data_IF_350035479154
#
_entry.id   IF_350035479154
#
_cell.length_a   1.000
_cell.length_b   1.000
_cell.length_c   1.000
_cell.angle_alpha   90.00
_cell.angle_beta   90.00
_cell.angle_gamma   90.00
#
_symmetry.space_group_name_H-M   'P 1'
#
loop_
_entity.id
_entity.type
_entity.pdbx_description
1 polymer ?
#
# COMPACT_ATOMS: atom_id res chain seq x y z
N UNK A 1 29.17 33.83 63.60
CA UNK A 1 27.78 33.13 63.17
C UNK A 1 27.84 34.02 61.71
N UNK A 2 28.57 34.98 61.30
CA UNK A 2 28.48 35.46 59.44
C UNK A 2 28.82 34.02 58.69
N UNK A 3 29.65 33.14 59.35
CA UNK A 3 30.51 32.07 58.32
C UNK A 3 28.86 30.57 58.25
N UNK A 4 28.65 30.35 59.48
CA UNK A 4 27.23 29.55 58.95
C UNK A 4 25.90 30.13 58.43
N UNK A 5 25.63 31.30 58.40
CA UNK A 5 24.87 32.01 57.83
C UNK A 5 24.37 31.90 56.20
N UNK A 6 25.78 31.66 55.87
CA UNK A 6 26.35 31.89 54.32
C UNK A 6 26.51 30.20 53.66
N UNK A 7 26.98 29.69 54.55
CA UNK A 7 26.91 28.16 54.23
C UNK A 7 25.31 27.38 54.29
N UNK A 8 24.70 27.75 54.53
CA UNK A 8 23.18 27.85 55.27
C UNK A 8 22.54 28.05 53.88
N UNK A 9 22.53 29.59 52.99
CA UNK A 9 22.08 30.49 52.17
C UNK A 9 22.82 29.38 51.26
N UNK A 10 23.75 29.12 50.72
CA UNK A 10 24.61 28.38 49.10
C UNK A 10 23.94 26.95 49.32
N UNK A 11 23.54 26.32 50.48
CA UNK A 11 22.93 24.76 50.32
C UNK A 11 21.62 25.17 49.95
N UNK A 12 20.40 26.03 50.27
CA UNK A 12 19.64 26.30 50.32
C UNK A 12 19.35 26.49 48.29
N UNK A 13 20.15 27.18 48.12
CA UNK A 13 20.06 27.55 46.85
C UNK A 13 20.21 26.37 45.89
N UNK A 14 21.38 25.47 46.36
CA UNK A 14 21.71 24.22 45.65
C UNK A 14 20.33 23.39 45.15
N UNK A 15 19.94 23.69 46.83
CA UNK A 15 18.65 22.56 46.83
C UNK A 15 17.09 23.25 46.27
N UNK A 16 16.98 24.60 45.84
CA UNK A 16 16.09 24.99 45.22
C UNK A 16 16.49 24.47 43.46
N UNK A 17 17.41 24.78 42.87
CA UNK A 17 17.62 24.50 41.68
C UNK A 17 17.66 22.85 41.12
N UNK A 18 18.02 21.66 42.77
CA UNK A 18 18.36 20.43 42.38
C UNK A 18 16.02 20.15 42.60
N UNK A 19 15.65 20.57 43.02
CA UNK A 19 14.15 20.75 42.95
C UNK A 19 13.36 21.11 41.51
N UNK A 20 13.82 22.68 41.08
CA UNK A 20 13.36 22.92 39.86
C UNK A 20 13.76 22.14 38.62
N UNK A 21 14.98 21.26 38.73
CA UNK A 21 15.78 20.66 37.28
C UNK A 21 14.59 19.14 37.44
N UNK A 22 14.65 18.40 38.74
CA UNK A 22 13.61 17.31 39.01
C UNK A 22 12.30 17.62 38.44
N UNK A 23 11.63 18.37 38.42
CA UNK A 23 10.53 18.61 37.92
C UNK A 23 10.36 19.04 36.79
N UNK A 24 11.57 19.63 36.22
CA UNK A 24 11.43 19.23 34.88
C UNK A 24 11.54 18.02 34.01
N UNK A 25 12.18 16.81 34.67
CA UNK A 25 12.77 15.54 34.61
C UNK A 25 11.28 14.73 34.44
N UNK A 26 10.43 14.82 35.56
CA UNK A 26 9.39 14.63 36.06
C UNK A 26 8.24 14.86 34.61
N UNK A 27 8.23 15.84 34.17
CA UNK A 27 7.37 16.39 33.19
C UNK A 27 7.66 16.25 31.58
N UNK A 28 9.45 15.39 31.62
CA UNK A 28 9.54 15.09 30.52
C UNK A 28 9.29 13.53 30.04
N UNK A 29 9.33 12.94 31.17
CA UNK A 29 9.20 11.45 31.25
C UNK A 29 6.82 10.81 31.46
N UNK A 30 6.35 11.50 31.86
CA UNK A 30 5.43 11.67 31.55
C UNK A 30 4.44 12.15 30.38
N UNK A 31 5.22 12.56 29.16
CA UNK A 31 4.92 12.55 27.63
C UNK A 31 5.62 11.70 26.98
N UNK A 32 6.53 11.22 27.28
CA UNK A 32 6.44 9.67 26.36
C UNK A 32 5.84 8.37 26.45
N UNK A 33 5.22 8.51 27.70
CA UNK A 33 4.03 6.96 28.29
C UNK A 33 2.50 6.82 27.95
N UNK A 34 1.95 8.32 27.60
CA UNK A 34 0.94 8.25 26.96
C UNK A 34 0.23 8.44 25.71
N UNK A 35 1.50 8.30 24.77
CA UNK A 35 1.46 8.10 23.64
C UNK A 35 0.81 6.93 22.67
N UNK A 36 1.14 5.68 23.50
CA UNK A 36 1.08 4.62 23.33
C UNK A 36 -0.13 3.54 24.05
N UNK A 37 -0.88 4.70 24.22
CA UNK A 37 -2.39 3.59 24.26
C UNK A 37 -3.63 4.25 24.53
N UNK A 38 -3.96 5.70 23.11
CA UNK A 38 -5.30 5.46 22.66
C UNK A 38 -5.22 5.84 21.19
N UNK A 39 -5.30 4.80 20.49
CA UNK A 39 -6.51 4.23 19.17
C UNK A 39 -6.85 2.85 19.36
N UNK A 40 -7.57 2.83 20.09
CA UNK A 40 -8.98 1.98 20.00
C UNK A 40 -10.01 2.63 20.42
N UNK A 41 -10.40 3.86 20.08
CA UNK A 41 -11.67 4.37 20.98
C UNK A 41 -12.26 4.78 19.77
N UNK A 42 -13.39 4.69 18.92
CA UNK A 42 -14.22 5.24 17.93
C UNK A 42 -14.47 6.58 18.65
N UNK A 43 -15.01 7.72 17.98
CA UNK A 43 -15.85 8.70 18.10
C UNK A 43 -17.17 8.98 17.87
N UNK A 44 -18.56 8.43 19.07
CA UNK A 44 -19.39 8.56 18.93
C UNK A 44 -19.61 10.36 18.22
N UNK A 45 -20.42 10.06 17.28
CA UNK A 45 -21.04 10.91 16.92
C UNK A 45 -21.57 12.16 17.46
N UNK A 46 -21.11 13.65 17.17
CA UNK A 46 -21.59 15.44 17.61
C UNK A 46 -21.63 15.59 16.16
N UNK A 47 -23.07 15.57 16.21
CA UNK A 47 -23.45 16.65 15.15
C UNK A 47 -23.84 18.49 15.51
N UNK A 48 -23.52 19.02 15.14
CA UNK A 48 -23.95 20.79 15.18
C UNK A 48 -24.82 20.52 14.16
N UNK A 49 -26.24 21.17 14.24
CA UNK A 49 -27.72 21.19 14.00
C UNK A 49 -27.67 21.78 12.95
N UNK A 50 -27.95 21.65 11.69
CA UNK A 50 -27.97 22.61 10.53
C UNK A 50 -28.36 22.83 9.37
N UNK A 51 -30.00 23.02 9.57
CA UNK A 51 -31.03 23.01 8.60
C UNK A 51 -30.71 23.67 7.13
N UNK A 52 -30.98 22.76 6.35
CA UNK A 52 -31.74 22.74 4.86
C UNK A 52 -31.20 22.13 3.82
N UNK A 53 -31.94 21.02 3.36
CA UNK A 53 -32.70 21.04 2.26
C UNK A 53 -31.87 21.42 0.66
N UNK A 54 -31.76 20.13 0.33
CA UNK A 54 -31.50 19.50 -1.07
C UNK A 54 -32.19 18.54 -1.32
N UNK A 55 -33.24 18.16 -2.12
CA UNK A 55 -33.93 16.53 -2.28
C UNK A 55 -33.25 15.26 -2.96
N UNK A 56 -32.98 14.47 -2.42
CA UNK A 56 -33.09 13.03 -2.78
C UNK A 56 -33.24 12.79 -4.53
N UNK A 57 -32.00 11.83 -4.66
CA UNK A 57 -31.66 10.75 -5.73
C UNK A 57 -31.32 9.45 -5.01
N UNK A 58 -32.35 8.28 -4.55
CA UNK A 58 -31.29 7.17 -4.20
C UNK A 58 -30.94 6.62 -5.51
N UNK A 59 -30.62 5.61 -5.69
CA UNK A 59 -30.56 4.02 -5.38
C UNK A 59 -29.71 3.45 -4.46
N UNK A 60 -30.35 2.47 -3.33
CA UNK A 60 -30.60 1.16 -3.64
C UNK A 60 -29.10 -0.01 -3.30
N UNK A 61 -29.25 -0.48 -1.76
CA UNK A 61 -28.56 -1.78 -1.60
C UNK A 61 -27.55 -2.29 -2.04
N UNK A 62 -26.46 -2.45 -2.00
CA UNK A 62 -25.75 -3.75 -1.75
C UNK A 62 -24.31 -3.63 -0.95
N UNK A 63 -24.32 -3.96 0.48
CA UNK A 63 -23.53 -3.99 1.33
C UNK A 63 -23.04 -5.15 1.26
N UNK A 64 -22.13 -5.53 0.40
CA UNK A 64 -21.57 -7.09 0.56
C UNK A 64 -20.61 -7.05 1.30
N UNK A 65 -20.15 -7.85 1.87
CA UNK A 65 -18.45 -7.99 2.47
C UNK A 65 -17.33 -8.05 1.74
N UNK A 66 -16.63 -6.62 1.63
CA UNK A 66 -15.50 -7.54 0.73
C UNK A 66 -14.25 -7.82 1.73
N UNK A 67 -14.39 -9.21 1.85
CA UNK A 67 -13.30 -9.68 2.14
C UNK A 67 -11.80 -9.05 1.69
N UNK A 68 -10.46 -9.22 2.34
CA UNK A 68 -9.08 -8.39 1.84
C UNK A 68 -8.83 -9.71 0.75
N UNK A 69 -8.90 -8.65 -0.38
CA UNK A 69 -8.93 -8.79 -1.75
C UNK A 69 -6.64 -8.84 -2.65
N UNK A 70 -6.42 -10.19 -1.78
CA UNK A 70 -5.08 -10.05 -2.50
C UNK A 70 -5.16 -10.45 -4.03
N UNK A 71 -4.15 -9.56 -4.88
CA UNK A 71 -4.40 -8.58 -6.19
C UNK A 71 -3.65 -9.85 -6.75
N UNK A 72 -3.54 -11.29 -7.32
CA UNK A 72 -3.22 -12.17 -8.02
C UNK A 72 -2.44 -11.73 -9.30
N UNK A 73 -1.91 -11.10 -9.68
CA UNK A 73 -0.99 -10.63 -10.67
C UNK A 73 -0.16 -11.89 -11.04
N UNK A 74 -0.40 -12.73 -11.55
CA UNK A 74 0.19 -13.97 -12.00
C UNK A 74 0.11 -14.00 -13.70
N UNK A 75 1.44 -13.65 -14.34
CA UNK A 75 2.43 -14.13 -15.31
C UNK A 75 1.25 -13.58 -16.87
N UNK A 76 0.96 -12.15 -17.00
CA UNK A 76 0.47 -11.68 -18.25
C UNK A 76 1.95 -12.54 -19.41
N UNK A 77 1.66 -12.83 -20.54
CA UNK A 77 2.99 -13.24 -21.22
C UNK A 77 3.42 -12.00 -21.70
N UNK A 78 4.50 -11.78 -21.63
CA UNK A 78 5.97 -9.95 -21.89
C UNK A 78 5.32 -9.73 -23.45
N UNK A 79 4.45 -8.57 -23.59
CA UNK A 79 4.38 -7.88 -24.95
C UNK A 79 5.05 -9.06 -26.44
N UNK A 80 4.23 -9.74 -26.59
CA UNK A 80 4.34 -10.67 -28.14
C UNK A 80 3.65 -9.53 -29.04
N UNK A 81 4.80 -9.37 -30.24
CA UNK A 81 4.43 -7.87 -30.88
C UNK A 81 3.40 -7.46 -31.94
N UNK A 82 2.27 -7.95 -30.98
CA UNK A 82 0.40 -7.60 -32.15
C UNK A 82 -0.15 -7.47 -31.09
N UNK A 83 -0.02 -7.78 -29.84
CA UNK A 83 -1.21 -7.15 -28.56
C UNK A 83 -1.58 -5.66 -28.63
N UNK A 84 -2.38 -5.29 -29.21
CA UNK A 84 -2.63 -3.43 -28.94
C UNK A 84 -4.20 -3.70 -27.61
N UNK A 85 -3.88 -3.72 -26.65
CA UNK A 85 -4.41 -3.23 -25.52
C UNK A 85 -5.69 -2.21 -26.09
N UNK A 86 -6.82 -2.63 -26.68
CA UNK A 86 -7.57 -1.99 -27.55
C UNK A 86 -8.73 -0.89 -26.67
N UNK A 87 -7.80 0.47 -26.59
CA UNK A 87 -7.90 2.19 -25.94
C UNK A 87 -8.63 2.67 -26.35
N UNK A 88 -9.60 2.52 -27.41
CA UNK A 88 -10.13 3.51 -28.45
C UNK A 88 -11.79 3.48 -27.84
N UNK A 89 -12.10 4.79 -27.67
CA UNK A 89 -13.62 4.88 -27.72
C UNK A 89 -14.12 5.22 -25.97
N UNK A 90 -14.62 6.01 -25.34
CA UNK A 90 -14.88 5.95 -24.10
C UNK A 90 -15.81 5.10 -24.19
N UNK A 91 -15.54 4.37 -22.46
CA UNK A 91 -16.06 3.19 -21.87
C UNK A 91 -15.49 2.02 -22.29
N UNK A 92 -14.18 2.06 -22.08
CA UNK A 92 -13.30 1.24 -22.77
C UNK A 92 -13.33 -0.38 -21.95
N UNK A 93 -13.26 -1.33 -22.70
CA UNK A 93 -13.29 -2.63 -22.57
C UNK A 93 -11.78 -2.78 -22.28
N UNK A 94 -10.54 -2.78 -21.16
CA UNK A 94 -8.95 -3.22 -21.16
C UNK A 94 -9.17 -4.29 -21.27
N UNK A 95 -8.91 -4.99 -22.35
CA UNK A 95 -9.58 -7.00 -22.71
C UNK A 95 -8.40 -7.61 -24.22
N UNK A 96 -8.13 -8.26 -23.82
CA UNK A 96 -7.34 -8.07 -25.15
C UNK A 96 -7.41 -9.94 -24.94
N UNK A 97 -6.87 -10.55 -25.99
CA UNK A 97 -7.36 -11.98 -26.39
C UNK A 97 -5.61 -12.77 -27.15
N UNK A 98 -6.04 -13.80 -26.04
CA UNK A 98 -4.57 -14.68 -26.12
C UNK A 98 -5.17 -16.40 -26.73
N UNK A 99 -3.92 -16.78 -27.76
CA UNK A 99 -3.96 -18.24 -27.90
C UNK A 99 -3.13 -19.23 -26.51
N UNK A 100 -3.35 -20.00 -25.54
CA UNK A 100 -2.71 -21.00 -24.95
C UNK A 100 -2.82 -22.07 -25.03
N UNK A 101 -2.17 -23.08 -24.48
CA UNK A 101 -2.08 -24.18 -24.45
C UNK A 101 -3.21 -24.80 -23.24
N UNK A 102 -3.99 -26.00 -23.08
CA UNK A 102 -4.70 -26.19 -22.48
C UNK A 102 -4.47 -26.14 -20.65
N UNK A 103 -3.02 -26.81 -20.79
CA UNK A 103 -2.21 -26.74 -19.75
C UNK A 103 -1.91 -25.40 -18.99
N UNK A 104 -1.63 -24.40 -19.82
CA UNK A 104 -1.09 -23.30 -19.38
C UNK A 104 -2.72 -22.43 -18.80
N UNK A 105 -3.76 -22.83 -18.86
CA UNK A 105 -5.30 -22.04 -18.55
C UNK A 105 -4.94 -21.50 -16.95
N UNK A 106 -4.22 -22.58 -15.82
CA UNK A 106 -4.49 -22.54 -14.36
C UNK A 106 -3.49 -21.57 -14.14
N UNK A 107 -2.55 -21.37 -15.05
CA UNK A 107 -1.54 -20.27 -14.73
C UNK A 107 -2.21 -18.46 -14.60
N UNK A 108 -3.36 -18.34 -15.27
CA UNK A 108 -3.71 -17.44 -15.47
C UNK A 108 -5.25 -17.19 -14.56
N UNK A 109 -5.26 -16.13 -13.65
CA UNK A 109 -6.33 -15.54 -12.95
C UNK A 109 -7.29 -14.67 -13.26
N UNK A 110 -8.72 -15.33 -12.97
CA UNK A 110 -9.64 -14.26 -13.71
C UNK A 110 -9.95 -14.46 -15.12
N UNK A 111 -10.31 -15.34 -15.82
CA UNK A 111 -10.26 -15.51 -17.18
C UNK A 111 -11.75 -15.66 -17.70
N UNK A 112 -11.72 -15.07 -19.34
CA UNK A 112 -12.81 -16.07 -20.01
C UNK A 112 -12.36 -16.64 -21.00
N UNK A 113 -12.78 -17.85 -20.79
CA UNK A 113 -12.80 -19.16 -22.77
C UNK A 113 -13.55 -18.81 -23.60
N UNK A 114 -12.92 -18.02 -24.67
CA UNK A 114 -13.56 -17.81 -25.39
C UNK A 114 -13.65 -19.04 -26.58
N UNK A 115 -12.82 -19.86 -26.75
CA UNK A 115 -12.83 -21.11 -27.65
C UNK A 115 -11.88 -22.22 -27.23
N UNK A 116 -12.40 -23.53 -27.90
CA UNK A 116 -11.41 -24.35 -27.05
C UNK A 116 -10.81 -24.83 -29.06
N UNK A 117 -9.58 -24.99 -29.08
CA UNK A 117 -9.45 -25.41 -30.47
C UNK A 117 -8.31 -26.64 -30.53
N UNK A 118 -8.74 -27.94 -30.41
CA UNK A 118 -7.86 -29.09 -30.27
C UNK A 118 -6.98 -28.91 -28.84
N UNK A 119 -5.65 -28.78 -28.91
CA UNK A 119 -5.06 -28.67 -27.47
C UNK A 119 -4.46 -27.12 -27.19
N UNK A 120 -5.35 -26.11 -27.91
CA UNK A 120 -5.39 -24.81 -27.07
C UNK A 120 -6.86 -24.09 -26.95
N UNK A 121 -6.95 -23.30 -26.03
CA UNK A 121 -7.92 -22.43 -26.10
C UNK A 121 -7.46 -21.04 -26.18
N UNK A 122 -8.28 -20.38 -26.95
CA UNK A 122 -8.47 -18.37 -26.71
C UNK A 122 -8.78 -18.09 -25.46
N UNK A 123 -9.03 -17.60 -25.13
CA UNK A 123 -8.97 -16.67 -23.79
C UNK A 123 -8.95 -15.53 -23.61
N UNK A 124 -9.60 -14.55 -23.27
CA UNK A 124 -9.68 -13.24 -22.97
C UNK A 124 -9.18 -12.65 -21.47
N UNK A 125 -8.12 -11.90 -21.29
CA UNK A 125 -7.76 -11.01 -20.75
C UNK A 125 -7.81 -10.00 -20.00
N UNK A 126 -7.76 -9.07 -19.06
CA UNK A 126 -7.62 -7.92 -18.73
C UNK A 126 -6.05 -7.65 -18.97
N UNK A 127 -5.91 -6.18 -19.85
CA UNK A 127 -4.89 -5.23 -19.58
C UNK A 127 -3.86 -5.08 -18.18
N UNK A 128 -2.82 -5.09 -18.66
CA UNK A 128 -2.28 -4.73 -17.25
C UNK A 128 -2.34 -3.68 -16.26
N UNK A 129 -2.87 -3.75 -14.84
CA UNK A 129 -3.13 -3.20 -14.11
C UNK A 129 -4.59 -2.84 -14.17
N UNK A 130 -5.38 -3.94 -14.63
CA UNK A 130 -6.54 -4.03 -14.23
C UNK A 130 -7.10 -5.90 -14.53
N UNK A 131 -8.25 -5.72 -13.50
CA UNK A 131 -8.77 -7.40 -13.35
C UNK A 131 -10.24 -7.55 -13.54
N UNK A 132 -10.47 -8.63 -13.55
CA UNK A 132 -11.84 -8.57 -14.39
C UNK A 132 -12.68 -8.92 -13.01
N UNK A 133 -13.80 -7.69 -13.32
CA UNK A 133 -15.05 -7.99 -12.37
C UNK A 133 -16.27 -8.13 -13.07
N UNK A 134 -16.93 -9.74 -12.64
CA UNK A 134 -18.14 -10.66 -13.01
C UNK A 134 -19.08 -9.41 -12.41
N UNK A 135 -20.03 -8.42 -13.20
CA UNK A 135 -21.44 -8.23 -12.95
C UNK A 135 -22.17 -8.85 -13.54
N UNK A 136 -23.08 -9.02 -13.51
CA UNK A 136 -24.76 -9.20 -14.05
C UNK A 136 -24.96 -9.88 -15.26
N UNK A 137 -24.86 -8.61 -15.60
CA UNK A 137 -24.70 -8.32 -17.20
C UNK A 137 -23.72 -8.03 -18.28
N UNK A 138 -22.71 -8.30 -17.77
CA UNK A 138 -21.33 -7.85 -18.51
C UNK A 138 -19.79 -7.88 -17.33
N UNK A 139 -19.27 -8.49 -18.66
CA UNK A 139 -17.69 -8.75 -17.89
C UNK A 139 -16.87 -7.31 -17.98
N UNK A 140 -16.68 -6.62 -16.88
CA UNK A 140 -15.57 -5.74 -17.09
C UNK A 140 -14.07 -5.70 -16.44
N UNK A 141 -13.34 -5.09 -17.24
CA UNK A 141 -11.92 -5.24 -16.66
C UNK A 141 -11.81 -3.51 -16.14
N UNK A 142 -11.63 -3.51 -14.49
CA UNK A 142 -11.79 -2.54 -13.97
C UNK A 142 -10.34 -2.16 -13.33
N UNK A 143 -9.76 -0.91 -13.25
CA UNK A 143 -8.28 -0.70 -13.03
C UNK A 143 -7.90 -0.86 -11.41
N UNK A 144 -6.57 -1.44 -11.05
CA UNK A 144 -6.22 -1.95 -9.69
C UNK A 144 -5.50 -0.82 -9.39
N UNK A 145 -5.69 -0.19 -8.65
CA UNK A 145 -4.96 0.81 -7.08
C UNK A 145 -4.68 0.82 -5.83
N UNK A 146 -4.02 0.59 -5.68
CA UNK A 146 -3.37 0.02 -4.27
C UNK A 146 -3.69 0.65 -2.90
N UNK A 147 -3.23 2.37 -2.98
CA UNK A 147 -3.90 3.51 -2.14
C UNK A 147 -4.34 4.65 -2.73
N UNK A 148 -5.69 4.53 -2.96
CA UNK A 148 -7.05 5.22 -3.61
C UNK A 148 -8.16 5.31 -2.29
N UNK A 149 -7.61 5.86 -1.31
CA UNK A 149 -8.15 6.77 -0.34
C UNK A 149 -8.68 7.75 -0.59
N UNK A 150 -10.15 8.15 -0.68
CA UNK A 150 -11.05 9.32 -1.09
C UNK A 150 -10.79 9.34 -2.39
N UNK A 151 -10.58 8.80 -3.54
CA UNK A 151 -10.95 9.06 -4.86
C UNK A 151 -11.39 7.56 -5.47
N UNK A 152 -11.68 7.83 -6.69
CA UNK A 152 -11.53 6.56 -7.41
C UNK A 152 -10.49 6.08 -8.53
N UNK A 153 -10.43 4.84 -8.17
CA UNK A 153 -9.43 4.58 -9.00
C UNK A 153 -9.53 5.05 -10.82
N UNK A 154 -9.09 5.12 -11.66
CA UNK A 154 -9.53 5.48 -13.33
C UNK A 154 -8.53 4.80 -14.23
N UNK A 155 -7.36 4.71 -13.76
CA UNK A 155 -6.43 3.67 -14.30
C UNK A 155 -5.41 3.45 -13.35
N UNK A 156 -4.68 2.09 -13.62
CA UNK A 156 -3.50 1.16 -12.88
C UNK A 156 -2.79 2.54 -12.11
N UNK A 157 -3.24 2.50 -10.82
CA UNK A 157 -2.38 3.64 -9.94
C UNK A 157 -2.57 4.65 -10.44
N UNK A 158 -3.70 5.02 -10.53
CA UNK A 158 -4.27 6.08 -11.35
C UNK A 158 -5.03 6.59 -10.69
N UNK A 159 -5.23 7.92 -9.28
CA UNK A 159 -6.40 8.03 -9.05
C UNK A 159 -7.30 9.31 -9.10
N UNK A 160 -8.44 9.39 -9.48
CA UNK A 160 -9.42 10.93 -9.38
C UNK A 160 -9.82 10.57 -8.46
N UNK A 161 -9.15 11.78 -7.42
CA UNK A 161 -9.38 12.43 -5.91
C UNK A 161 -11.65 13.04 -6.15
N UNK A 162 -12.39 12.39 -4.99
CA UNK A 162 -13.13 12.75 -5.02
C UNK A 162 -13.25 14.27 -4.09
N UNK A 163 -14.49 15.04 -4.79
CA UNK A 163 -14.73 16.33 -4.37
C UNK A 163 -14.20 16.40 -3.17
N UNK A 164 -13.60 17.64 -2.69
CA UNK A 164 -12.94 18.30 -1.74
C UNK A 164 -11.54 17.55 -1.49
N UNK A 165 -11.16 16.54 -1.86
CA UNK A 165 -9.65 15.58 -1.97
C UNK A 165 -8.77 16.69 -3.24
N UNK A 166 -7.23 16.56 -3.05
CA UNK A 166 -6.62 16.77 -4.18
C UNK A 166 -5.55 15.74 -3.66
N UNK A 167 -4.93 14.95 -5.16
CA UNK A 167 -3.77 14.00 -5.12
C UNK A 167 -2.20 15.01 -4.81
N UNK A 168 -1.68 14.88 -3.46
CA UNK A 168 -0.40 15.18 -3.46
C UNK A 168 0.89 14.83 -4.12
N UNK A 169 2.31 15.25 -3.48
CA UNK A 169 3.71 14.37 -4.17
C UNK A 169 3.52 13.00 -4.13
N UNK A 170 2.95 12.04 -3.48
CA UNK A 170 3.05 10.73 -3.00
C UNK A 170 1.77 9.84 -3.78
N UNK A 171 0.84 10.58 -4.44
CA UNK A 171 0.08 10.03 -5.43
C UNK A 171 -1.17 9.84 -4.43
N UNK A 172 -1.39 10.33 -3.56
CA UNK A 172 -2.59 10.02 -2.39
C UNK A 172 -3.51 11.42 -2.24
N UNK A 173 -4.68 10.63 -2.80
CA UNK A 173 -6.31 11.98 -2.82
C UNK A 173 -6.08 12.10 -0.56
N UNK A 174 -5.60 13.72 -0.56
CA UNK A 174 -5.19 14.58 0.45
C UNK A 174 -6.98 15.36 0.99
N UNK A 175 -6.88 15.59 1.84
CA UNK A 175 -7.97 16.97 2.33
C UNK A 175 -7.75 18.40 1.78
N UNK A 176 -8.36 18.85 1.15
CA UNK A 176 -8.56 20.43 0.38
C UNK A 176 -9.65 21.02 1.23
N UNK A 177 -9.76 22.34 1.08
CA UNK A 177 -10.69 22.73 1.55
C UNK A 177 -11.96 23.36 0.50
N UNK A 178 -13.12 22.82 0.95
CA UNK A 178 -13.34 23.53 2.45
C UNK A 178 -13.24 21.80 3.54
N UNK A 179 -13.16 21.24 3.20
CA UNK A 179 -13.45 20.01 3.53
C UNK A 179 -12.02 20.06 4.88
N UNK A 180 -11.02 20.13 4.68
CA UNK A 180 -9.79 20.49 5.59
C UNK A 180 -8.38 21.23 4.38
N UNK A 181 -7.53 21.12 5.21
CA UNK A 181 -6.08 21.21 4.57
C UNK A 181 -4.92 20.02 5.07
N UNK A 182 -4.74 19.46 4.53
CA UNK A 182 -3.30 18.94 4.92
C UNK A 182 -2.04 19.77 5.34
N UNK A 183 -1.21 19.71 6.32
CA UNK A 183 -0.69 20.49 7.19
C UNK A 183 -0.47 21.73 6.79
N UNK A 184 -1.85 22.56 7.16
CA UNK A 184 -2.62 23.77 7.72
C UNK A 184 -3.91 23.76 7.80
N UNK A 185 -4.50 24.88 7.34
CA UNK A 185 -5.62 25.93 7.73
C UNK A 185 -7.07 26.48 6.61
N UNK A 186 -7.72 26.14 6.77
CA UNK A 186 -8.94 26.57 5.30
C UNK A 186 -9.19 28.14 5.85
N UNK A 187 -9.03 29.03 4.47
CA UNK A 187 -9.52 30.27 4.81
C UNK A 187 -11.34 30.54 4.07
N UNK A 188 -11.90 31.46 4.52
CA UNK A 188 -12.91 31.39 3.87
C UNK A 188 -13.21 31.81 2.29
N UNK A 189 -11.90 31.85 1.42
CA UNK A 189 -12.46 31.39 0.07
C UNK A 189 -11.90 30.46 -0.65
N UNK A 190 -11.77 29.33 0.33
CA UNK A 190 -11.23 28.50 0.03
C UNK A 190 -10.20 27.85 -0.57
N UNK A 191 -9.37 29.12 0.27
CA UNK A 191 -7.50 28.52 -0.39
C UNK A 191 -7.11 28.54 1.16
N UNK A 192 -5.58 27.28 0.99
CA UNK A 192 -4.64 26.84 2.03
C UNK A 192 -4.09 27.81 2.89
N UNK A 193 -3.87 27.95 4.01
CA UNK A 193 -2.60 28.50 4.63
C UNK A 193 -2.05 27.49 5.11
N UNK A 194 -0.77 27.51 4.94
CA UNK A 194 0.03 26.42 5.66
C UNK A 194 0.93 26.47 6.75
N UNK A 195 0.75 25.38 7.46
CA UNK A 195 1.61 25.56 8.82
C UNK A 195 3.19 25.86 8.51
N UNK A 196 3.95 26.35 9.67
CA UNK A 196 4.86 26.84 9.53
C UNK A 196 6.23 25.39 9.08
N UNK A 197 7.10 25.77 8.26
CA UNK A 197 7.98 24.82 7.48
C UNK A 197 7.24 24.15 6.50
N UNK A 198 5.94 24.07 5.95
CA UNK A 198 5.18 24.22 4.68
C UNK A 198 4.77 24.75 3.34
N UNK A 199 4.65 25.09 2.57
CA UNK A 199 4.39 25.75 1.43
C UNK A 199 3.52 25.69 0.15
N UNK A 200 2.72 26.51 0.35
CA UNK A 200 1.39 25.99 -1.05
C UNK A 200 2.04 25.44 -2.16
N UNK A 201 1.14 24.02 -2.36
CA UNK A 201 1.70 23.94 -3.89
C UNK A 201 0.82 24.56 -4.74
N UNK A 202 1.42 23.89 -6.08
CA UNK A 202 1.03 25.03 -6.91
C UNK A 202 -0.08 25.25 -7.29
N UNK A 203 -1.22 23.85 -7.16
CA UNK A 203 -2.18 24.03 -7.56
C UNK A 203 -2.89 24.87 -6.55
N UNK A 204 -2.10 25.45 -5.48
CA UNK A 204 -3.34 26.30 -4.00
C UNK A 204 -4.28 25.45 -3.31
N UNK A 205 -3.89 23.99 -3.41
CA UNK A 205 -4.91 23.21 -2.70
C UNK A 205 -4.44 22.57 -1.63
N UNK A 206 -3.21 22.16 -1.69
CA UNK A 206 -2.78 21.59 -0.35
C UNK A 206 -1.57 22.36 -0.08
N UNK A 207 -1.26 21.84 1.49
CA UNK A 207 0.87 22.34 1.76
C UNK A 207 1.64 21.37 1.60
N UNK A 208 2.85 21.44 0.97
CA UNK A 208 3.54 20.48 1.06
C UNK A 208 4.96 20.48 2.05
N UNK A 209 5.84 19.93 2.23
CA UNK A 209 6.66 20.19 3.04
C UNK A 209 7.44 21.27 2.39
N UNK A 210 8.04 21.84 3.16
CA UNK A 210 9.66 22.39 2.57
C UNK A 210 11.29 22.00 3.27
N UNK A 211 12.03 21.54 2.09
CA UNK A 211 13.66 21.82 2.35
C UNK A 211 14.08 22.33 1.44
N UNK A 212 14.92 23.16 2.42
CA UNK A 212 15.64 24.35 1.98
C UNK A 212 16.71 23.86 1.04
N UNK A 213 17.19 22.86 1.20
CA UNK A 213 18.48 22.22 0.14
C UNK A 213 17.69 21.30 -0.92
N UNK A 214 16.38 20.86 -0.57
CA UNK A 214 16.39 19.78 -1.72
C UNK A 214 16.64 18.41 -0.94
N UNK A 215 15.93 17.59 -1.77
CA UNK A 215 16.10 15.99 -1.35
C UNK A 215 16.88 15.40 -2.16
N UNK A 216 18.37 15.97 -2.34
CA UNK A 216 18.93 15.74 -3.53
C UNK A 216 18.49 15.09 -5.18
N UNK A 217 18.85 14.17 -6.23
CA UNK A 217 18.51 14.15 -7.19
C UNK A 217 18.06 13.08 -7.55
N UNK A 218 17.80 12.24 -6.77
CA UNK A 218 17.38 11.02 -6.73
C UNK A 218 15.74 11.36 -6.94
N UNK A 219 14.76 10.76 -7.86
CA UNK A 219 13.54 11.03 -7.68
C UNK A 219 12.96 9.94 -6.81
N UNK A 220 13.16 9.05 -6.56
CA UNK A 220 12.35 8.27 -5.15
C UNK A 220 12.65 9.19 -3.76
N UNK A 221 13.17 9.93 -3.43
CA UNK A 221 13.29 10.71 -2.58
C UNK A 221 12.39 12.27 -2.91
N UNK A 222 11.42 12.56 -1.81
CA UNK A 222 11.24 13.51 -1.36
C UNK A 222 11.06 14.41 -0.11
N UNK A 223 10.48 15.57 0.01
CA UNK A 223 10.31 15.92 1.09
C UNK A 223 9.19 15.37 2.32
N UNK A 224 9.36 14.42 3.10
CA UNK A 224 8.51 13.85 3.39
C UNK A 224 7.24 15.00 5.01
N UNK A 225 8.38 15.89 5.36
CA UNK A 225 8.26 16.29 6.53
C UNK A 225 9.28 17.77 6.27
N UNK A 226 8.34 19.18 7.49
CA UNK A 226 9.72 20.14 7.04
C UNK A 226 11.17 20.23 7.24
N UNK A 227 11.73 20.04 6.50
CA UNK A 227 13.45 20.00 6.38
C UNK A 227 13.55 18.22 6.63
N UNK A 228 12.87 17.29 6.54
CA UNK A 228 13.24 16.19 6.18
C UNK A 228 13.10 15.42 5.11
N UNK A 229 13.67 14.72 4.56
CA UNK A 229 13.86 13.87 3.20
C UNK A 229 13.70 12.74 3.67
N UNK A 230 12.76 11.89 2.84
CA UNK A 230 12.18 10.51 3.06
C UNK A 230 12.32 9.76 1.43
N UNK A 231 11.80 8.55 1.43
CA UNK A 231 11.40 7.79 0.47
C UNK A 231 9.96 8.08 0.25
N UNK A 232 9.77 8.37 -1.40
CA UNK A 232 8.06 8.26 -2.13
C UNK A 232 7.93 7.15 -1.04
N UNK A 233 6.05 7.26 -1.53
CA UNK A 233 5.06 6.46 -1.12
C UNK A 233 5.67 4.65 -1.23
N UNK A 234 5.40 3.38 -1.25
CA UNK A 234 5.94 2.48 -1.57
C UNK A 234 7.45 2.00 -1.10
N UNK A 235 8.26 3.20 -0.40
CA UNK A 235 9.44 2.96 -0.61
C UNK A 235 9.93 3.26 0.85
N UNK A 236 11.39 2.43 1.35
CA UNK A 236 11.45 2.78 2.74
C UNK A 236 13.31 3.14 2.44
N UNK A 237 14.02 3.92 3.73
CA UNK A 237 15.22 4.03 3.41
C UNK A 237 15.93 3.12 3.99
N UNK A 238 17.21 2.22 3.23
CA UNK A 238 17.98 1.21 3.66
C UNK A 238 19.47 1.71 3.51
N UNK A 239 20.09 0.77 4.30
CA UNK A 239 21.52 1.19 3.60
C UNK A 239 21.99 1.22 2.25
N UNK A 240 21.32 0.73 1.00
CA UNK A 240 21.48 0.37 -0.14
C UNK A 240 20.41 1.80 -0.95
N UNK A 241 19.63 2.67 -0.08
CA UNK A 241 19.47 3.81 -0.45
C UNK A 241 17.35 3.41 -0.42
N UNK A 242 16.70 4.02 -1.43
CA UNK A 242 15.29 3.71 -1.38
C UNK A 242 14.87 2.46 -1.47
N UNK A 243 14.49 1.73 -1.00
CA UNK A 243 13.64 0.29 -1.51
C UNK A 243 12.50 0.24 -1.10
N UNK A 244 12.20 -0.35 -2.56
CA UNK A 244 9.93 -0.52 -2.05
C UNK A 244 9.92 -2.00 -1.37
N UNK A 245 9.00 -1.53 -0.62
CA UNK A 245 8.39 -2.43 0.46
C UNK A 245 7.54 -3.41 -0.08
N UNK A 246 7.46 -4.63 -0.23
CA UNK A 246 6.33 -5.97 -0.16
C UNK A 246 6.07 -6.36 1.31
N UNK A 247 4.81 -6.48 1.88
CA UNK A 247 4.36 -7.54 2.52
C UNK A 247 3.28 -8.32 2.61
N UNK A 248 3.73 -9.84 2.35
CA UNK A 248 5.05 -10.74 2.74
C UNK A 248 6.12 -10.09 1.67
N UNK A 249 6.85 -10.44 1.87
CA UNK A 249 8.26 -10.45 1.13
C UNK A 249 8.24 -11.32 -0.22
N UNK A 250 8.49 -11.27 -0.96
CA UNK A 250 8.66 -11.77 -2.54
C UNK A 250 9.29 -12.80 -2.77
N UNK A 251 10.41 -13.72 -1.54
CA UNK A 251 10.76 -14.67 -1.61
C UNK A 251 11.75 -14.41 -3.00
N UNK A 252 12.79 -15.74 -2.83
CA UNK A 252 14.45 -15.59 -3.57
C UNK A 252 14.14 -14.66 -5.28
N UNK A 253 13.00 -15.54 -5.90
CA UNK A 253 13.33 -15.68 -7.16
C UNK A 253 11.48 -13.83 -7.21
N UNK A 254 11.40 -13.00 -6.56
CA UNK A 254 10.84 -12.19 -6.57
C UNK A 254 11.47 -10.49 -6.69
N UNK A 255 10.79 -9.50 -7.67
CA UNK A 255 11.71 -8.72 -6.84
C UNK A 255 10.16 -7.61 -6.27
N UNK A 256 10.24 -6.53 -5.66
CA UNK A 256 9.46 -5.60 -4.82
C UNK A 256 9.18 -4.63 -5.98
N UNK A 257 8.31 -4.34 -6.34
CA UNK A 257 8.14 -3.31 -7.42
C UNK A 257 7.54 -1.44 -6.63
N UNK A 258 7.41 -0.66 -6.89
CA UNK A 258 7.20 0.22 -6.47
C UNK A 258 5.51 0.62 -5.31
N UNK A 259 4.93 -0.35 -5.79
CA UNK A 259 3.30 -0.79 -5.50
C UNK A 259 3.21 -1.93 -4.87
N UNK A 260 4.51 -2.17 -3.97
CA UNK A 260 4.43 -3.53 -2.97
C UNK A 260 3.84 -4.22 -3.44
N UNK A 261 4.47 -4.62 -5.13
CA UNK A 261 3.51 -5.99 -5.77
C UNK A 261 4.91 -6.71 -5.68
N UNK A 262 4.79 -7.88 -5.77
CA UNK A 262 6.28 -8.81 -6.41
C UNK A 262 6.30 -9.40 -7.61
N UNK A 263 7.28 -8.78 -8.73
CA UNK A 263 7.68 -9.14 -9.96
C UNK A 263 8.23 -10.58 -9.60
N UNK A 264 7.47 -11.66 -9.99
CA UNK A 264 8.73 -12.86 -10.37
C UNK A 264 9.59 -13.20 -11.34
N UNK A 265 10.54 -13.64 -11.19
CA UNK A 265 11.57 -13.77 -12.45
C UNK A 265 11.33 -15.65 -13.69
N UNK A 266 11.41 -15.13 -14.34
CA UNK A 266 11.35 -16.65 -15.45
C UNK A 266 12.04 -17.87 -14.26
N UNK A 267 11.02 -18.96 -14.29
CA UNK A 267 11.09 -20.14 -13.30
C UNK A 267 10.47 -19.55 -11.93
N UNK A 268 9.63 -18.91 -11.83
CA UNK A 268 8.75 -18.50 -10.29
C UNK A 268 7.61 -18.44 -11.04
N UNK A 269 6.56 -18.38 -10.02
CA UNK A 269 4.84 -18.04 -9.69
C UNK A 269 4.60 -17.54 -8.67
N UNK A 270 3.43 -16.14 -8.54
CA UNK A 270 3.29 -15.90 -7.58
C UNK A 270 2.42 -16.69 -7.16
N UNK A 271 2.34 -17.08 -5.57
CA UNK A 271 1.38 -17.78 -4.74
C UNK A 271 1.13 -16.65 -3.62
N UNK A 272 0.05 -16.74 -3.41
CA UNK A 272 -0.66 -15.39 -2.26
C UNK A 272 0.21 -14.33 -2.12
N UNK A 273 1.32 -13.90 -3.20
CA UNK A 273 1.48 -12.82 -3.10
C UNK A 273 3.06 -12.86 -3.09
N UNK A 274 3.42 -14.22 -3.01
CA UNK A 274 4.88 -14.46 -2.94
C UNK A 274 5.79 -15.20 -4.33
N UNK A 275 6.35 -15.10 -4.98
CA UNK A 275 7.07 -15.98 -5.60
C UNK A 275 7.57 -17.12 -5.35
N UNK A 276 6.86 -18.31 -5.72
CA UNK A 276 7.36 -19.62 -5.52
C UNK A 276 8.01 -20.10 -7.06
N UNK A 277 9.62 -20.95 -6.84
CA UNK A 277 9.85 -21.46 -7.80
C UNK A 277 8.72 -22.64 -8.36
N UNK A 278 8.98 -22.93 -9.62
CA UNK A 278 8.40 -23.53 -10.43
C UNK A 278 9.22 -25.09 -10.45
N UNK A 279 8.59 -26.01 -9.73
CA UNK A 279 9.88 -27.70 -9.66
C UNK A 279 9.43 -28.05 -11.09
N UNK A 280 10.86 -28.80 -11.28
CA UNK A 280 10.29 -29.99 -12.47
C UNK A 280 9.51 -31.26 -12.21
N UNK A 281 9.55 -31.57 -10.61
CA UNK A 281 8.23 -32.37 -9.91
C UNK A 281 7.33 -31.36 -8.95
N UNK A 282 6.16 -31.48 -9.22
CA UNK A 282 5.24 -31.58 -8.32
C UNK A 282 5.69 -31.71 -6.86
N UNK A 283 5.64 -30.82 -5.94
CA UNK A 283 5.69 -30.82 -4.21
C UNK A 283 4.50 -30.69 -4.03
N UNK A 284 4.34 -32.13 -3.81
CA UNK A 284 2.52 -31.83 -2.91
C UNK A 284 2.51 -31.92 -1.26
N UNK A 285 2.32 -31.35 -0.55
CA UNK A 285 1.86 -30.68 0.60
C UNK A 285 3.48 -29.39 0.99
N UNK A 286 3.97 -28.90 -0.22
CA UNK A 286 4.79 -27.81 0.70
C UNK A 286 5.16 -27.31 -0.47
N UNK A 287 5.58 -26.13 -0.39
CA UNK A 287 6.12 -25.07 -1.49
C UNK A 287 7.74 -25.28 -2.08
N UNK A 288 8.04 -25.08 -3.19
CA UNK A 288 8.90 -25.19 -4.23
C UNK A 288 10.27 -24.11 -3.66
N UNK A 289 10.77 -24.51 -3.27
CA UNK A 289 12.28 -23.41 -2.82
C UNK A 289 12.78 -23.35 -4.00
N UNK A 290 13.37 -24.28 -4.41
CA UNK A 290 14.27 -24.45 -6.02
C UNK A 290 13.68 -25.76 -6.70
N UNK A 291 14.49 -25.90 -8.03
CA UNK A 291 14.11 -26.65 -9.28
C UNK A 291 13.71 -28.04 -8.62
N UNK A 292 14.23 -28.38 -7.86
CA UNK A 292 14.97 -29.64 -7.29
C UNK A 292 14.37 -29.98 -5.82
N UNK A 293 13.80 -29.38 -5.14
CA UNK A 293 13.67 -29.21 -3.83
C UNK A 293 12.51 -28.20 -3.06
N UNK A 294 11.63 -29.21 -2.24
CA UNK A 294 10.42 -28.47 -1.68
C UNK A 294 10.90 -28.24 0.03
N UNK A 295 10.38 -27.11 0.38
CA UNK A 295 10.14 -26.66 1.45
C UNK A 295 8.70 -27.25 2.16
N UNK A 296 8.91 -28.33 2.59
CA UNK A 296 7.49 -28.90 3.65
C UNK A 296 6.68 -27.98 4.68
N UNK A 297 4.92 -28.18 4.31
CA UNK A 297 4.10 -27.30 5.04
C UNK A 297 4.35 -27.75 6.39
N UNK A 298 3.78 -27.09 7.33
CA UNK A 298 3.96 -28.23 8.94
C UNK A 298 2.98 -29.48 9.01
N UNK A 299 3.87 -30.49 9.67
CA UNK A 299 3.29 -31.76 9.59
C UNK A 299 4.18 -32.43 9.19
N UNK A 300 5.05 -32.15 7.76
CA UNK A 300 5.24 -32.69 6.54
C UNK A 300 7.24 -32.81 7.24
N UNK A 301 7.75 -34.32 6.31
CA UNK A 301 9.05 -34.03 6.13
C UNK A 301 9.24 -34.17 4.22
N UNK A 302 10.35 -33.69 4.44
CA UNK A 302 10.61 -33.75 2.99
C UNK A 302 11.32 -35.14 2.79
N UNK A 303 11.17 -35.65 1.62
CA UNK A 303 12.13 -37.14 1.57
C UNK A 303 12.55 -36.94 0.21
N UNK A 304 13.96 -37.00 0.24
CA UNK A 304 14.99 -37.26 -0.78
C UNK A 304 14.29 -38.53 -2.01
N UNK A 305 14.14 -39.56 -1.68
CA UNK A 305 13.39 -40.79 -2.59
C UNK A 305 12.54 -40.50 -3.55
N UNK A 306 11.58 -40.04 -3.12
CA UNK A 306 10.35 -39.41 -4.17
C UNK A 306 10.48 -37.48 -4.18
N UNK A 307 11.17 -37.30 -4.25
CA UNK A 307 11.36 -35.29 -4.27
C UNK A 307 10.21 -34.83 -3.13
N UNK A 308 8.92 -35.19 -2.48
CA UNK A 308 8.35 -34.48 -2.32
C UNK A 308 8.16 -34.80 -0.59
N UNK A 309 6.77 -34.48 -0.16
CA UNK A 309 6.88 -33.90 1.35
C UNK A 309 5.71 -34.84 1.86
N UNK A 310 6.31 -35.65 2.45
CA UNK A 310 5.44 -36.62 3.08
C UNK A 310 5.34 -36.40 4.76
N UNK A 311 4.32 -37.37 5.10
CA UNK A 311 3.63 -36.94 6.40
C UNK A 311 4.58 -37.48 7.33
N UNK A 312 5.35 -36.38 8.44
CA UNK A 312 5.56 -37.00 9.22
C UNK A 312 5.30 -38.15 10.14
N UNK A 313 5.80 -39.59 10.09
CA UNK A 313 5.22 -40.35 10.67
C UNK A 313 5.36 -40.67 12.20
N UNK A 314 3.83 -40.71 13.03
CA UNK A 314 4.24 -40.49 14.42
C UNK A 314 4.48 -42.20 14.63
N UNK A 315 5.68 -41.83 15.70
CA UNK A 315 6.24 -42.91 16.31
C UNK A 315 4.87 -43.06 17.67
N UNK A 316 4.32 -44.96 17.46
CA UNK A 316 3.56 -45.44 17.69
C UNK A 316 4.47 -45.65 19.37
#
# INVERSE_FOLDING_TARGET
MFKLINFIAGALLVALFAQHLSYIFQSAEARVYDQKRSTYASPQSYVPNARNQYQSMEPGLAAGRYGAHNSLIGNIPRRGENEECSSEGGNQTHMYTVTIPHDQIDKYSYIKIIEKKGRFSTISLCCEGYTLVRNWQRDLCTPVCENCRNGQCVGPELCECYDGFVRNDNGDCVFSCPLGCLNGRCYLDGSCKCDPGYKLDETRRFCRPICSKGCGTNPLLNCTAPEVCGCVNGYILTDAGCKAVCDPECGPGGECNAYGRCECKPGYTPKDGVCHAVCYQPCENGMCYSRHRCICNPGFIYMESTGNCIHKPEKN
#
